data_IF_908393903178
#
_entry.id   IF_908393903178
#
_cell.length_a   1.000
_cell.length_b   1.000
_cell.length_c   1.000
_cell.angle_alpha   90.00
_cell.angle_beta   90.00
_cell.angle_gamma   90.00
#
_symmetry.space_group_name_H-M   'P 1'
#
loop_
_entity.id
_entity.type
_entity.pdbx_description
1 polymer ?
#
# COMPACT_ATOMS: atom_id res chain seq x y z
N UNK A 1 -29.91 30.83 -59.76
CA UNK A 1 -28.47 31.62 -59.01
C UNK A 1 -28.40 31.26 -57.84
N UNK A 2 -27.83 30.16 -57.19
CA UNK A 2 -27.33 30.03 -55.52
C UNK A 2 -26.52 31.06 -55.10
N UNK A 3 -26.34 31.43 -54.56
CA UNK A 3 -25.65 32.12 -53.65
C UNK A 3 -24.99 30.68 -52.85
N UNK A 4 -23.43 30.57 -53.19
CA UNK A 4 -22.39 29.66 -52.55
C UNK A 4 -21.56 31.01 -51.70
N UNK A 5 -21.75 30.55 -50.11
CA UNK A 5 -20.34 31.29 -49.39
C UNK A 5 -21.02 30.74 -47.58
N UNK A 6 -20.95 29.63 -47.50
CA UNK A 6 -21.03 29.56 -45.94
C UNK A 6 -19.42 28.42 -45.85
N UNK A 7 -18.66 28.88 -45.92
CA UNK A 7 -16.99 28.32 -46.20
C UNK A 7 -16.72 28.23 -44.35
N UNK A 8 -16.21 27.27 -43.72
CA UNK A 8 -15.34 27.03 -42.87
C UNK A 8 -15.16 27.59 -41.91
N UNK A 9 -15.05 28.02 -40.68
CA UNK A 9 -15.33 27.91 -39.42
C UNK A 9 -15.39 26.90 -38.23
N UNK A 10 -15.16 25.88 -38.94
CA UNK A 10 -15.01 24.35 -37.90
C UNK A 10 -13.60 24.32 -38.37
N UNK A 11 -12.86 24.37 -36.98
CA UNK A 11 -11.39 23.32 -36.98
C UNK A 11 -10.16 23.97 -35.81
N UNK A 12 -10.22 24.61 -35.61
CA UNK A 12 -9.26 25.02 -34.50
C UNK A 12 -9.33 24.69 -32.90
N UNK A 13 -10.71 24.39 -32.52
CA UNK A 13 -10.83 24.64 -30.85
C UNK A 13 -11.25 22.86 -30.72
N UNK A 14 -10.91 22.00 -31.65
CA UNK A 14 -11.10 20.64 -31.30
C UNK A 14 -10.02 19.79 -31.29
N UNK A 15 -8.78 20.58 -31.47
CA UNK A 15 -7.63 19.52 -31.43
C UNK A 15 -6.30 19.83 -30.28
N UNK A 16 -7.15 21.08 -29.13
CA UNK A 16 -6.11 21.01 -28.49
C UNK A 16 -6.85 20.49 -27.16
N UNK A 17 -8.17 20.17 -26.90
CA UNK A 17 -8.90 19.01 -26.10
C UNK A 17 -8.22 17.81 -26.08
N UNK A 18 -7.98 17.02 -27.74
CA UNK A 18 -7.74 15.79 -27.61
C UNK A 18 -5.77 15.78 -26.62
N UNK A 19 -5.26 16.55 -27.47
CA UNK A 19 -3.83 16.59 -26.58
C UNK A 19 -3.72 16.71 -25.49
N UNK A 20 -4.53 17.67 -24.63
CA UNK A 20 -4.47 17.74 -23.32
C UNK A 20 -5.28 16.55 -22.30
N UNK A 21 -5.81 15.80 -22.57
CA UNK A 21 -6.50 14.40 -22.39
C UNK A 21 -5.36 13.18 -22.33
N UNK A 22 -4.53 13.63 -23.28
CA UNK A 22 -3.31 12.25 -23.40
C UNK A 22 -2.37 12.35 -22.70
N UNK A 23 -1.93 14.07 -22.08
CA UNK A 23 -0.81 13.95 -21.34
C UNK A 23 -1.00 14.00 -19.63
N UNK A 24 -2.26 13.77 -19.63
CA UNK A 24 -2.70 14.01 -18.00
C UNK A 24 -2.70 15.43 -17.52
N UNK A 25 -3.52 15.86 -16.57
CA UNK A 25 -3.90 16.96 -16.32
C UNK A 25 -2.68 16.84 -15.41
N UNK A 26 -1.67 17.92 -15.86
CA UNK A 26 -0.65 17.76 -14.72
C UNK A 26 -1.03 19.12 -13.89
N UNK A 27 -2.05 19.47 -14.35
CA UNK A 27 -2.50 21.19 -13.50
C UNK A 27 -3.34 20.20 -12.28
N UNK A 28 -3.63 20.78 -11.18
CA UNK A 28 -4.88 20.69 -10.31
C UNK A 28 -6.04 21.22 -10.47
N UNK A 29 -5.89 22.08 -11.61
CA UNK A 29 -7.18 22.76 -11.94
C UNK A 29 -6.84 23.89 -11.33
N UNK A 30 -6.57 24.48 -10.58
CA UNK A 30 -6.31 26.13 -9.91
C UNK A 30 -5.73 26.92 -10.32
N UNK A 31 -6.17 27.88 -9.98
CA UNK A 31 -5.73 29.00 -10.57
C UNK A 31 -4.29 29.27 -9.41
N UNK A 32 -3.19 29.92 -10.22
CA UNK A 32 -2.29 30.12 -9.61
C UNK A 32 -2.05 31.25 -8.57
N UNK A 33 -1.46 30.99 -7.44
CA UNK A 33 -1.90 31.86 -5.86
C UNK A 33 -3.16 31.24 -5.49
N UNK A 34 -3.55 30.30 -5.87
CA UNK A 34 -5.01 29.76 -4.72
C UNK A 34 -4.38 28.43 -3.87
N UNK A 35 -4.26 28.64 -2.68
CA UNK A 35 -3.91 27.92 -1.68
C UNK A 35 -4.72 27.12 -0.80
N UNK A 36 -6.12 27.44 -0.75
CA UNK A 36 -6.91 27.01 -0.22
C UNK A 36 -7.46 25.54 -0.32
N UNK A 37 -7.50 24.71 0.51
CA UNK A 37 -8.00 23.30 0.50
C UNK A 37 -9.43 23.36 -0.13
N UNK A 38 -9.90 22.22 -1.01
CA UNK A 38 -11.46 22.55 -1.83
C UNK A 38 -12.28 21.74 -0.07
N UNK A 39 -11.43 20.65 0.64
CA UNK A 39 -12.18 19.87 1.39
C UNK A 39 -12.79 21.38 2.36
N UNK A 40 -14.22 20.67 3.05
CA UNK A 40 -14.40 21.60 4.51
C UNK A 40 -14.08 21.19 5.38
N UNK A 41 -14.12 22.14 6.55
CA UNK A 41 -13.07 22.27 7.61
C UNK A 41 -13.19 20.96 8.63
N UNK A 42 -14.01 20.18 8.21
CA UNK A 42 -14.45 18.54 8.82
C UNK A 42 -13.68 17.90 8.21
N UNK A 43 -14.00 17.57 6.78
CA UNK A 43 -13.07 16.89 5.71
C UNK A 43 -11.61 17.23 6.05
N UNK A 44 -11.03 18.47 6.39
CA UNK A 44 -9.79 18.65 6.69
C UNK A 44 -9.17 17.83 7.92
N UNK A 45 -9.80 17.89 8.98
CA UNK A 45 -9.64 17.74 10.40
C UNK A 45 -9.39 15.67 10.34
N UNK A 46 -10.07 15.17 9.74
CA UNK A 46 -10.03 13.62 9.07
C UNK A 46 -8.77 13.92 8.64
N UNK A 47 -8.42 14.50 7.19
CA UNK A 47 -7.14 14.10 6.58
C UNK A 47 -6.04 14.48 7.36
N UNK A 48 -6.39 15.36 8.06
CA UNK A 48 -4.90 16.41 9.05
C UNK A 48 -4.71 14.81 10.13
N UNK A 49 -5.85 14.04 10.71
CA UNK A 49 -5.66 12.80 11.86
C UNK A 49 -4.81 11.98 11.14
N UNK A 50 -5.59 11.26 10.25
CA UNK A 50 -5.49 10.17 9.15
C UNK A 50 -3.66 10.19 8.70
N UNK A 51 -3.28 11.28 7.93
CA UNK A 51 -1.75 11.86 8.32
C UNK A 51 -0.80 11.73 8.89
N UNK A 52 -1.70 11.99 10.55
CA UNK A 52 -0.68 12.03 11.68
C UNK A 52 -0.18 10.59 11.88
N UNK A 53 -1.45 9.77 12.01
CA UNK A 53 -1.79 8.19 12.15
C UNK A 53 -0.26 7.87 11.08
N UNK A 54 -0.54 7.99 10.01
CA UNK A 54 0.18 7.01 9.29
C UNK A 54 1.68 6.92 9.48
N UNK A 55 1.90 8.36 10.01
CA UNK A 55 3.08 9.10 9.51
C UNK A 55 3.84 8.83 10.97
N UNK A 56 3.18 8.72 12.67
CA UNK A 56 3.54 8.35 13.54
C UNK A 56 3.95 6.75 13.26
N UNK A 57 2.76 5.83 12.98
CA UNK A 57 3.17 4.26 12.37
C UNK A 57 4.61 4.23 11.37
N UNK A 58 4.61 4.79 10.57
CA UNK A 58 5.35 4.36 9.66
C UNK A 58 7.22 4.71 10.63
N UNK A 59 7.03 6.35 11.54
CA UNK A 59 7.87 6.58 12.45
C UNK A 59 8.61 4.35 13.31
N UNK A 60 7.09 4.75 13.84
CA UNK A 60 7.50 2.98 14.41
C UNK A 60 7.53 1.96 13.84
N UNK A 61 7.13 1.54 12.56
CA UNK A 61 8.06 0.81 12.12
C UNK A 61 9.26 0.60 11.62
N UNK A 62 9.86 1.95 10.97
CA UNK A 62 10.85 2.17 11.31
C UNK A 62 12.03 2.71 12.14
N UNK A 63 11.58 2.86 13.03
CA UNK A 63 12.64 3.25 14.33
C UNK A 63 12.74 1.89 15.30
N UNK A 64 11.61 1.12 15.61
CA UNK A 64 11.36 -0.06 16.55
C UNK A 64 12.24 -1.13 16.47
N UNK A 65 12.30 -1.41 14.83
CA UNK A 65 13.37 -2.71 14.16
C UNK A 65 14.36 -2.21 14.69
N UNK A 66 14.54 -1.23 14.19
CA UNK A 66 16.22 -0.72 14.53
C UNK A 66 16.79 -0.47 16.18
N UNK A 67 15.69 -0.09 16.87
CA UNK A 67 16.15 -0.22 18.48
C UNK A 67 16.43 -1.80 18.80
N UNK A 68 15.40 -2.19 18.66
CA UNK A 68 15.42 -4.20 18.94
C UNK A 68 16.16 -4.40 18.11
N UNK A 69 17.46 -4.20 17.19
CA UNK A 69 18.11 -4.73 16.29
C UNK A 69 19.56 -4.04 17.32
N UNK A 70 19.51 -2.86 17.81
CA UNK A 70 20.66 -2.80 18.60
C UNK A 70 20.48 -2.99 19.54
N UNK A 71 19.86 -3.13 20.46
CA UNK A 71 19.88 -3.61 21.71
C UNK A 71 19.88 -4.85 22.24
N UNK A 72 19.55 -5.96 20.83
CA UNK A 72 19.46 -7.65 20.77
C UNK A 72 21.06 -7.69 20.53
N UNK A 73 22.07 -7.54 20.19
CA UNK A 73 23.10 -7.36 19.58
C UNK A 73 24.08 -7.37 21.29
N UNK A 74 23.53 -6.21 21.65
CA UNK A 74 24.85 -6.41 23.00
C UNK A 74 24.18 -6.77 23.83
N UNK A 75 22.33 -7.02 24.48
CA UNK A 75 22.39 -8.43 25.39
C UNK A 75 21.82 -9.46 25.45
N UNK A 76 21.74 -9.81 24.40
CA UNK A 76 21.28 -10.97 23.86
C UNK A 76 22.55 -12.07 22.63
N UNK A 77 23.49 -12.28 23.61
CA UNK A 77 24.57 -13.01 22.57
C UNK A 77 24.42 -14.29 23.46
N UNK A 78 23.26 -14.49 24.48
CA UNK A 78 23.63 -15.93 24.74
C UNK A 78 22.02 -16.39 25.21
N UNK A 79 21.12 -15.63 24.48
CA UNK A 79 19.41 -16.13 24.23
C UNK A 79 19.30 -17.00 23.53
N UNK A 80 18.33 -18.60 24.08
CA UNK A 80 17.91 -19.55 23.41
C UNK A 80 17.29 -19.01 22.40
N UNK A 81 17.42 -20.59 21.31
CA UNK A 81 16.77 -20.28 20.17
C UNK A 81 15.25 -20.39 19.68
N UNK A 82 14.79 -20.65 21.01
CA UNK A 82 13.06 -19.71 20.73
C UNK A 82 13.04 -18.33 20.60
N UNK A 83 13.89 -17.54 21.24
CA UNK A 83 13.74 -16.36 21.12
C UNK A 83 14.01 -15.58 19.18
N UNK A 84 14.81 -16.55 18.44
CA UNK A 84 15.59 -15.93 17.86
C UNK A 84 14.44 -16.12 16.54
N UNK A 85 13.58 -17.20 16.48
CA UNK A 85 12.30 -17.36 15.91
C UNK A 85 10.99 -16.19 15.88
N UNK A 86 11.30 -15.91 17.35
CA UNK A 86 10.09 -14.65 17.91
C UNK A 86 10.71 -13.49 17.03
N UNK A 87 11.80 -12.76 16.74
CA UNK A 87 12.48 -12.25 16.51
C UNK A 87 11.92 -12.02 14.51
N UNK A 88 12.23 -13.20 13.97
CA UNK A 88 11.88 -13.31 12.70
C UNK A 88 10.49 -12.83 12.54
N UNK A 89 9.31 -13.21 13.21
CA UNK A 89 8.08 -12.86 13.16
C UNK A 89 7.65 -11.59 13.32
N UNK A 90 8.69 -11.02 14.43
CA UNK A 90 7.97 -9.63 14.71
C UNK A 90 9.05 -8.63 13.83
N UNK A 91 10.03 -8.83 13.10
CA UNK A 91 10.52 -7.89 12.21
C UNK A 91 9.71 -8.43 10.47
N UNK A 92 9.25 -9.49 9.96
CA UNK A 92 8.21 -9.58 9.40
C UNK A 92 7.07 -8.62 9.69
N UNK A 93 6.40 -8.80 11.06
CA UNK A 93 4.94 -7.98 11.11
C UNK A 93 5.52 -6.47 10.53
N UNK A 94 6.61 -5.87 11.58
CA UNK A 94 6.75 -4.74 11.37
C UNK A 94 7.18 -4.14 9.89
N UNK A 95 7.67 -5.07 8.93
CA UNK A 95 8.28 -5.02 7.63
C UNK A 95 7.12 -5.29 6.74
N UNK A 96 5.79 -5.97 6.99
CA UNK A 96 4.33 -5.78 6.64
C UNK A 96 3.76 -4.59 7.21
N UNK A 97 3.81 -4.21 8.08
CA UNK A 97 2.67 -3.12 8.75
C UNK A 97 3.55 -1.78 7.75
N UNK A 98 5.14 -1.80 7.51
CA UNK A 98 5.48 -0.68 6.82
C UNK A 98 5.21 -0.28 5.50
N UNK A 99 5.21 -1.72 4.93
CA UNK A 99 5.10 -1.86 3.60
C UNK A 99 3.07 -0.72 3.06
N UNK A 100 2.17 -1.86 4.38
CA UNK A 100 0.99 -1.54 3.91
C UNK A 100 1.05 0.14 4.15
N UNK A 101 1.79 0.99 5.75
CA UNK A 101 1.55 2.44 5.59
C UNK A 101 1.86 3.42 4.81
N UNK A 102 3.10 2.57 3.52
CA UNK A 102 3.29 3.21 2.72
C UNK A 102 2.80 3.60 1.21
N UNK A 103 1.85 2.34 1.51
CA UNK A 103 0.83 2.12 0.08
C UNK A 103 -0.46 2.94 0.65
N UNK A 104 -0.55 2.86 2.00
CA UNK A 104 -2.29 3.48 2.14
C UNK A 104 -1.74 5.39 2.55
N UNK A 105 -0.55 5.63 2.49
CA UNK A 105 0.14 7.06 2.35
C UNK A 105 0.26 7.64 1.26
N UNK A 106 0.40 6.62 -0.03
CA UNK A 106 0.47 6.83 -1.36
C UNK A 106 -1.29 7.54 -1.58
N UNK A 107 -2.07 6.30 -1.63
CA UNK A 107 -3.58 6.50 -1.57
C UNK A 107 -4.06 7.73 -0.83
N UNK A 108 -3.60 8.39 -0.32
CA UNK A 108 -3.74 8.99 0.84
C UNK A 108 -3.54 10.40 0.14
N UNK A 109 -2.02 10.51 -0.36
CA UNK A 109 -1.68 11.44 -1.24
C UNK A 109 -2.91 11.62 -2.84
N UNK A 110 -3.13 10.56 -3.25
CA UNK A 110 -3.42 10.51 -4.50
C UNK A 110 -4.41 10.88 -4.42
N UNK A 111 -5.83 10.46 -3.38
CA UNK A 111 -7.17 10.64 -3.01
C UNK A 111 -7.33 12.29 -2.94
N UNK A 112 -6.10 12.50 -1.82
CA UNK A 112 -6.21 14.25 -1.61
C UNK A 112 -6.58 15.18 -2.70
N UNK A 113 -4.81 14.73 -3.77
CA UNK A 113 -4.62 15.58 -4.90
C UNK A 113 -5.79 15.30 -6.19
N UNK A 114 -6.50 14.18 -6.08
CA UNK A 114 -7.65 14.17 -7.16
C UNK A 114 -8.86 14.51 -6.81
N UNK A 115 -9.16 14.75 -5.19
CA UNK A 115 -10.59 15.38 -5.05
C UNK A 115 -11.27 14.68 -4.35
N UNK A 116 -11.30 13.02 -4.35
CA UNK A 116 -11.60 11.87 -4.31
C UNK A 116 -11.70 11.14 -3.02
N UNK A 117 -11.08 12.02 -2.04
CA UNK A 117 -11.39 11.85 -0.75
C UNK A 117 -12.69 11.63 0.14
N UNK A 118 -13.18 10.21 0.44
CA UNK A 118 -14.63 9.86 0.99
C UNK A 118 -13.99 8.90 2.61
N UNK A 119 -15.08 10.04 3.58
CA UNK A 119 -14.80 9.15 4.63
C UNK A 119 -14.93 7.57 4.68
N UNK A 120 -15.55 6.68 3.69
CA UNK A 120 -15.91 5.51 3.78
C UNK A 120 -14.16 4.97 3.41
N UNK A 121 -13.52 5.58 2.83
CA UNK A 121 -12.27 4.68 2.22
C UNK A 121 -11.28 5.14 3.70
N UNK A 122 -11.66 6.31 4.49
CA UNK A 122 -10.62 6.54 5.47
C UNK A 122 -10.38 5.23 6.70
N UNK A 123 -11.71 4.76 6.80
CA UNK A 123 -11.20 2.99 7.57
C UNK A 123 -10.52 2.57 6.58
N UNK A 124 -10.55 1.76 5.21
CA UNK A 124 -9.74 1.08 4.43
C UNK A 124 -8.21 1.82 4.79
N UNK A 125 -8.14 2.57 4.46
CA UNK A 125 -6.35 2.75 5.02
C UNK A 125 -5.78 3.21 5.94
N UNK A 126 -7.05 3.30 6.88
CA UNK A 126 -6.69 3.09 8.61
C UNK A 126 -6.26 1.58 9.24
N UNK A 127 -7.00 0.80 8.49
CA UNK A 127 -6.71 -0.68 9.00
C UNK A 127 -5.69 -1.71 7.88
N UNK A 128 -5.53 -0.70 6.25
CA UNK A 128 -4.46 -1.39 5.27
C UNK A 128 -3.29 -1.72 6.26
N UNK A 129 -2.69 -0.93 6.96
CA UNK A 129 -1.31 -1.37 7.94
C UNK A 129 -1.21 -2.42 8.42
N UNK A 130 -2.37 -2.62 9.39
CA UNK A 130 -2.36 -3.60 10.05
C UNK A 130 -2.62 -5.06 9.14
N UNK A 131 -3.74 -4.77 8.27
CA UNK A 131 -3.67 -6.23 8.08
C UNK A 131 -2.82 -6.77 7.01
N UNK A 132 -2.01 -5.85 6.49
CA UNK A 132 -0.60 -6.25 5.52
C UNK A 132 0.03 -6.84 6.35
N UNK A 133 0.43 -6.10 7.58
CA UNK A 133 1.41 -7.14 9.02
C UNK A 133 0.89 -8.17 9.33
N UNK A 134 -0.06 -8.67 9.54
CA UNK A 134 -0.76 -9.79 9.83
C UNK A 134 -0.51 -10.66 8.77
N UNK A 135 -0.98 -10.26 6.95
CA UNK A 135 -0.72 -10.96 6.06
C UNK A 135 0.79 -11.57 5.80
N UNK A 136 2.12 -10.54 6.11
CA UNK A 136 3.23 -11.12 6.09
C UNK A 136 3.62 -11.89 7.32
N UNK A 137 2.95 -11.61 8.31
CA UNK A 137 3.57 -12.98 9.56
C UNK A 137 2.76 -14.24 9.11
N UNK A 138 1.78 -13.99 8.31
CA UNK A 138 1.36 -15.54 8.21
C UNK A 138 2.32 -16.12 7.08
N UNK A 139 2.20 -15.35 5.79
CA UNK A 139 3.48 -15.61 4.71
C UNK A 139 4.41 -16.45 5.43
N UNK A 140 5.48 -15.64 6.50
CA UNK A 140 6.70 -16.19 7.14
C UNK A 140 6.30 -17.55 7.87
N UNK A 141 4.75 -17.33 8.80
CA UNK A 141 4.68 -18.54 9.45
C UNK A 141 4.71 -20.01 8.52
N UNK A 142 3.76 -19.65 6.83
CA UNK A 142 3.64 -20.72 5.83
C UNK A 142 4.93 -21.10 5.27
N UNK A 143 6.46 -20.16 5.02
CA UNK A 143 7.61 -20.19 4.59
C UNK A 143 8.28 -21.42 5.43
N UNK A 144 8.32 -20.73 7.00
CA UNK A 144 8.39 -21.78 8.14
C UNK A 144 8.16 -23.14 7.82
N UNK A 145 6.71 -23.22 7.94
CA UNK A 145 5.97 -24.80 7.39
C UNK A 145 6.55 -25.45 6.64
N UNK A 146 7.31 -25.51 5.09
CA UNK A 146 8.18 -25.72 4.14
C UNK A 146 6.85 -25.98 3.20
N UNK A 147 5.85 -24.72 3.52
CA UNK A 147 4.71 -24.58 2.43
C UNK A 147 4.55 -24.37 1.08
N UNK A 148 6.08 -23.85 0.49
CA UNK A 148 6.87 -23.33 -0.35
C UNK A 148 7.89 -23.41 -0.77
N UNK A 149 8.51 -24.27 -1.59
CA UNK A 149 9.45 -25.23 -2.00
C UNK A 149 10.77 -23.73 -2.90
N UNK A 150 10.15 -22.64 -2.71
CA UNK A 150 11.07 -21.75 -3.66
C UNK A 150 11.79 -20.67 -2.34
N UNK A 151 11.52 -21.06 -1.27
CA UNK A 151 12.31 -20.17 0.01
C UNK A 151 12.73 -21.49 1.19
N UNK A 152 13.83 -21.58 1.23
CA UNK A 152 14.28 -22.55 2.64
C UNK A 152 14.53 -21.75 3.34
N UNK A 153 13.56 -22.37 4.88
CA UNK A 153 13.58 -21.62 5.79
C UNK A 153 15.00 -21.02 6.47
N UNK A 154 16.16 -22.40 6.01
CA UNK A 154 17.87 -22.08 7.20
C UNK A 154 18.25 -20.80 6.15
N UNK A 155 17.83 -20.26 5.70
CA UNK A 155 18.54 -19.04 4.53
C UNK A 155 17.58 -17.49 5.05
N UNK A 156 16.95 -17.81 6.25
CA UNK A 156 15.97 -16.62 6.60
C UNK A 156 16.34 -16.04 7.79
N UNK A 157 17.36 -14.87 7.40
CA UNK A 157 17.76 -14.26 8.53
C UNK A 157 16.70 -12.78 8.63
N UNK A 158 17.05 -12.24 9.81
CA UNK A 158 16.01 -11.91 10.57
C UNK A 158 15.63 -10.50 9.65
N UNK A 159 16.66 -9.74 8.52
CA UNK A 159 16.93 -8.88 7.75
C UNK A 159 16.04 -9.21 6.57
N UNK A 160 16.00 -10.09 6.10
CA UNK A 160 15.48 -11.02 5.19
C UNK A 160 13.77 -11.64 4.87
N UNK A 161 13.46 -11.57 6.82
CA UNK A 161 11.85 -11.66 7.11
C UNK A 161 11.43 -10.20 6.95
N UNK A 162 12.24 -9.40 7.49
CA UNK A 162 11.39 -7.81 7.29
C UNK A 162 11.55 -7.29 6.07
N UNK A 163 12.58 -7.54 5.12
CA UNK A 163 12.29 -7.52 3.24
C UNK A 163 11.29 -8.27 2.77
N UNK A 164 10.85 -9.20 3.13
CA UNK A 164 9.77 -10.19 2.86
C UNK A 164 8.75 -9.67 3.06
N UNK A 165 8.47 -9.28 4.13
CA UNK A 165 7.06 -8.91 4.93
C UNK A 165 7.12 -7.30 4.26
N UNK A 166 7.56 -6.40 4.21
CA UNK A 166 7.84 -5.22 3.78
C UNK A 166 7.22 -5.59 1.83
N UNK A 167 7.51 -6.04 1.07
CA UNK A 167 6.98 -6.42 -0.50
C UNK A 167 5.66 -7.30 0.35
N UNK A 168 5.66 -8.13 0.59
CA UNK A 168 4.14 -8.56 0.81
C UNK A 168 3.58 -7.06 1.19
N UNK A 169 3.63 -6.41 2.49
CA UNK A 169 2.79 -5.47 2.82
C UNK A 169 2.49 -4.31 1.41
N UNK A 170 2.81 -4.25 0.82
CA UNK A 170 3.20 -3.02 0.15
C UNK A 170 2.11 -3.23 -1.06
N UNK A 171 2.43 -4.84 -1.44
CA UNK A 171 1.89 -5.70 -2.56
C UNK A 171 0.61 -6.46 -1.66
N UNK A 172 -0.02 -6.21 -0.86
CA UNK A 172 -0.82 -6.84 -0.40
C UNK A 172 -2.20 -7.07 -0.78
N UNK A 173 -2.64 -6.79 -1.61
CA UNK A 173 -3.51 -7.48 -2.89
C UNK A 173 -3.15 -8.59 -3.54
N UNK A 174 -2.13 -8.31 -4.42
CA UNK A 174 -1.53 -9.43 -5.27
C UNK A 174 -1.20 -10.72 -4.26
N UNK A 175 -0.32 -10.30 -2.81
CA UNK A 175 -0.29 -11.37 -2.23
C UNK A 175 -1.32 -12.36 -1.73
N UNK A 176 -2.41 -11.78 -1.04
CA UNK A 176 -3.84 -12.02 -1.20
C UNK A 176 -4.70 -13.09 -1.85
N UNK A 177 -4.66 -12.37 -3.79
CA UNK A 177 -4.57 -13.06 -4.91
C UNK A 177 -3.98 -14.35 -4.97
N UNK A 178 -2.72 -14.31 -5.00
CA UNK A 178 -1.54 -15.63 -4.51
C UNK A 178 -2.36 -16.27 -3.42
N UNK A 179 -2.14 -16.19 -2.59
CA UNK A 179 -3.11 -16.90 -1.33
C UNK A 179 -4.39 -18.20 -1.97
N UNK A 180 -5.08 -17.25 -2.54
CA UNK A 180 -6.12 -17.77 -2.99
C UNK A 180 -6.43 -18.78 -3.93
N UNK A 181 -4.90 -18.51 -4.82
CA UNK A 181 -4.93 -19.76 -5.57
C UNK A 181 -4.17 -20.85 -5.17
N UNK A 182 -3.06 -20.58 -4.16
CA UNK A 182 -2.90 -21.67 -3.24
C UNK A 182 -3.98 -22.37 -2.41
N UNK A 183 -4.85 -21.74 -1.89
CA UNK A 183 -6.11 -22.04 -0.97
C UNK A 183 -7.16 -22.92 -1.86
N UNK A 184 -7.14 -22.79 -3.29
CA UNK A 184 -7.90 -23.41 -4.29
C UNK A 184 -7.38 -24.63 -4.32
N UNK A 185 -6.35 -24.94 -4.58
CA UNK A 185 -5.29 -26.00 -5.23
C UNK A 185 -5.24 -26.98 -3.84
N UNK A 186 -5.69 -26.67 -2.49
CA UNK A 186 -5.39 -26.89 -1.50
C UNK A 186 -6.38 -27.79 -1.08
N UNK A 187 -7.45 -26.54 -0.94
CA UNK A 187 -9.15 -26.72 -0.79
C UNK A 187 -9.95 -27.37 -1.82
N UNK A 188 -9.44 -28.01 -3.13
CA UNK A 188 -10.52 -27.11 -3.94
C UNK A 188 -11.16 -26.24 -4.51
N UNK A 189 -11.36 -26.03 -5.58
CA UNK A 189 -12.32 -25.06 -6.67
C UNK A 189 -13.67 -25.66 -5.76
N UNK A 190 -14.04 -24.98 -4.69
CA UNK A 190 -15.51 -24.71 -4.67
C UNK A 190 -16.04 -23.14 -5.18
N UNK A 191 -15.36 -23.65 -6.83
CA UNK A 191 -16.51 -22.44 -7.72
C UNK A 191 -17.22 -23.50 -8.06
N UNK A 192 -18.55 -23.84 -7.40
CA UNK A 192 -19.82 -24.09 -8.68
C UNK A 192 -19.92 -23.15 -9.51
N UNK A 193 -20.09 -23.64 -10.94
CA UNK A 193 -20.77 -22.94 -12.00
C UNK A 193 -21.75 -22.31 -11.56
N UNK A 194 -22.08 -21.12 -11.26
CA UNK A 194 -23.34 -20.69 -11.45
C UNK A 194 -23.48 -20.26 -12.84
N UNK A 195 -24.75 -21.19 -13.53
CA UNK A 195 -25.50 -21.24 -14.70
C UNK A 195 -26.37 -20.25 -14.45
#
# INVERSE_FOLDING_TARGET
MPDENQDETISEQDSTGLASGFLGDLTDGRQKGNWESRFESGALLHIKWEKKYLLILLIVCLLLPLAVGILSNEWLAGTPTKFQNLKKYLFALFGGTLGGTLFAMKWLVHSVAKDTWNYDRQLWRVFTPLLSGGLALVIIILVNCQMFDVIKPENLSIHKCYGVGFLVGYFSDNAIGKLTEIAQVLFGSTLSKRK
#
